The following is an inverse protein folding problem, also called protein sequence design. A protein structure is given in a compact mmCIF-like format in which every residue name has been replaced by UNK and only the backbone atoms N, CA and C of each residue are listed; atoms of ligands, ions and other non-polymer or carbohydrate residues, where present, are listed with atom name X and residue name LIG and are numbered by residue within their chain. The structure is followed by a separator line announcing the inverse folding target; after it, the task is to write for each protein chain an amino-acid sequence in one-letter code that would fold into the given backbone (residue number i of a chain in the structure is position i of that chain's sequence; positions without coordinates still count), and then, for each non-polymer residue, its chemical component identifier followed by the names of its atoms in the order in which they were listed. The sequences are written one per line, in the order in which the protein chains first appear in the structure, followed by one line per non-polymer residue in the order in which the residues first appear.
data_IF_569440794291
#
_entry.id   IF_569440794291
#
_cell.length_a   1.000
_cell.length_b   1.000
_cell.length_c   1.000
_cell.angle_alpha   90.00
_cell.angle_beta   90.00
_cell.angle_gamma   90.00
#
_symmetry.space_group_name_H-M   'P 1'
#
loop_
_entity.id
_entity.type
_entity.pdbx_description
1 polymer ?
#
# COMPACT_ATOMS: atom_id res chain seq x y z
N UNK A 1 14.06 -51.19 -10.22
CA UNK A 1 13.58 -50.93 -9.77
C UNK A 1 12.21 -50.50 -9.20
N UNK A 2 11.19 -50.60 -7.98
CA UNK A 2 10.38 -51.12 -7.42
C UNK A 2 9.24 -50.13 -7.99
N UNK A 3 7.85 -50.12 -8.31
CA UNK A 3 7.02 -49.86 -8.06
C UNK A 3 6.85 -48.69 -7.26
N UNK A 4 7.20 -48.62 -5.79
CA UNK A 4 6.96 -47.83 -4.63
C UNK A 4 8.05 -46.55 -5.07
N UNK A 5 8.82 -47.18 -5.53
CA UNK A 5 10.41 -46.28 -6.25
C UNK A 5 9.60 -44.78 -6.69
N UNK A 6 9.24 -45.23 -7.80
CA UNK A 6 8.17 -44.29 -8.71
C UNK A 6 7.02 -43.45 -8.04
N UNK A 7 6.32 -43.62 -7.40
CA UNK A 7 5.25 -43.25 -6.33
C UNK A 7 5.62 -42.02 -5.75
N UNK A 8 7.02 -42.74 -4.75
CA UNK A 8 7.04 -41.62 -4.10
C UNK A 8 8.27 -40.52 -4.50
N UNK A 9 8.83 -40.94 -5.79
CA UNK A 9 9.15 -39.70 -6.63
C UNK A 9 8.30 -39.05 -7.36
N UNK A 10 6.98 -38.88 -7.64
CA UNK A 10 5.64 -38.85 -8.33
C UNK A 10 5.03 -37.45 -7.05
N UNK A 11 5.16 -38.36 -6.04
CA UNK A 11 4.82 -37.67 -4.36
C UNK A 11 5.09 -36.82 -4.34
N UNK A 12 6.63 -36.62 -3.90
CA UNK A 12 7.38 -35.74 -3.62
C UNK A 12 7.88 -34.32 -4.50
N UNK A 13 7.55 -34.81 -6.13
CA UNK A 13 7.95 -33.92 -7.33
C UNK A 13 6.16 -33.00 -6.85
N UNK A 14 4.91 -33.75 -6.68
CA UNK A 14 3.62 -32.70 -6.50
C UNK A 14 3.83 -32.17 -5.18
N UNK A 15 4.38 -32.54 -4.04
CA UNK A 15 4.54 -32.06 -2.57
C UNK A 15 5.01 -30.56 -2.93
N UNK A 16 6.23 -30.65 -3.94
CA UNK A 16 7.49 -29.76 -3.84
C UNK A 16 6.60 -28.57 -4.54
N UNK A 17 5.72 -29.07 -5.85
CA UNK A 17 4.77 -27.71 -6.56
C UNK A 17 3.88 -27.08 -5.99
N UNK A 18 2.94 -28.19 -5.01
CA UNK A 18 2.04 -27.79 -4.02
C UNK A 18 2.46 -26.55 -2.99
N UNK A 19 3.69 -27.22 -2.57
CA UNK A 19 4.94 -26.08 -1.67
C UNK A 19 4.90 -24.85 -2.25
N UNK A 20 5.33 -24.67 -3.92
CA UNK A 20 5.89 -23.58 -4.30
C UNK A 20 4.51 -22.41 -5.01
N UNK A 21 3.52 -22.93 -5.00
CA UNK A 21 1.98 -22.67 -5.73
C UNK A 21 1.45 -21.87 -3.96
N UNK A 22 1.65 -22.67 -3.00
CA UNK A 22 0.79 -22.24 -1.62
C UNK A 22 1.69 -20.86 -1.21
N UNK A 23 3.15 -21.04 -1.30
CA UNK A 23 4.47 -19.97 -1.11
C UNK A 23 4.40 -18.64 -2.04
N UNK A 24 3.70 -18.61 -3.35
CA UNK A 24 3.64 -17.86 -4.65
C UNK A 24 2.59 -17.12 -4.25
N UNK A 25 1.24 -17.78 -4.38
CA UNK A 25 0.48 -17.27 -3.78
C UNK A 25 0.37 -16.51 -2.21
N UNK A 26 1.20 -16.29 -1.13
CA UNK A 26 1.12 -15.74 0.29
C UNK A 26 2.15 -14.49 -0.20
N UNK A 27 3.39 -14.67 -1.15
CA UNK A 27 3.99 -13.83 -1.33
C UNK A 27 2.85 -12.63 -2.47
N UNK A 28 2.11 -13.08 -3.44
CA UNK A 28 1.67 -12.45 -3.93
C UNK A 28 -0.06 -11.19 -3.12
N UNK A 29 -0.27 -12.06 -2.37
CA UNK A 29 -1.38 -11.88 -1.28
C UNK A 29 -0.85 -10.05 -0.05
N UNK A 30 0.47 -10.69 -0.02
CA UNK A 30 1.46 -10.02 0.91
C UNK A 30 1.58 -8.35 -0.05
N UNK A 31 1.89 -8.60 -1.24
CA UNK A 31 2.48 -7.07 -2.68
C UNK A 31 1.11 -7.07 -2.66
N UNK A 32 -0.50 -7.42 -2.93
CA UNK A 32 -1.49 -7.19 -2.68
C UNK A 32 -2.03 -6.03 -1.72
N UNK A 33 -1.38 -6.37 -0.52
CA UNK A 33 -1.77 -5.83 0.49
C UNK A 33 -0.90 -4.00 0.79
N UNK A 34 0.34 -4.92 0.76
CA UNK A 34 1.19 -3.42 0.17
C UNK A 34 0.95 -2.38 -0.72
N UNK A 35 0.38 -2.35 -1.66
CA UNK A 35 -0.18 -1.97 -2.61
C UNK A 35 -1.34 -1.40 -1.89
N UNK A 36 -2.40 -1.78 -1.90
CA UNK A 36 -3.42 -1.28 -1.37
C UNK A 36 -3.20 -0.30 -0.16
N UNK A 37 -2.41 -0.30 0.86
CA UNK A 37 -1.95 0.30 1.58
C UNK A 37 -1.19 1.90 1.28
N UNK A 38 -0.31 1.50 0.36
CA UNK A 38 0.07 2.62 -0.25
C UNK A 38 -1.32 3.70 -0.92
N UNK A 39 -1.70 2.71 -1.70
CA UNK A 39 -3.01 3.54 -2.33
C UNK A 39 -4.08 4.27 -1.64
N UNK A 40 -4.11 3.62 -0.31
CA UNK A 40 -5.27 4.40 0.57
C UNK A 40 -4.14 5.14 1.24
N UNK A 41 -2.85 5.74 1.59
CA UNK A 41 -2.61 6.82 1.80
C UNK A 41 -2.25 8.03 0.70
N UNK A 42 -2.11 7.16 -0.71
CA UNK A 42 -2.03 8.63 -1.96
C UNK A 42 -3.46 9.02 -1.77
N UNK A 43 -4.43 8.09 -1.91
CA UNK A 43 -5.96 8.71 -2.03
C UNK A 43 -6.02 9.46 -0.73
N UNK A 44 -5.89 9.69 0.55
CA UNK A 44 -5.80 10.58 1.59
C UNK A 44 -4.85 12.00 1.22
N UNK A 45 -3.62 11.60 0.80
CA UNK A 45 -3.14 12.69 0.63
C UNK A 45 -3.99 13.51 -0.12
N UNK A 46 -4.27 12.71 -1.64
CA UNK A 46 -5.24 14.05 -2.75
C UNK A 46 -6.30 14.39 -2.35
N UNK A 47 -6.98 13.88 -1.09
CA UNK A 47 -8.12 14.29 -0.17
C UNK A 47 -7.53 15.68 0.35
N UNK A 48 -6.57 15.50 0.98
CA UNK A 48 -6.06 16.87 2.21
C UNK A 48 -5.42 17.68 1.08
N UNK A 49 -5.35 17.51 -0.17
CA UNK A 49 -4.59 19.01 -1.12
C UNK A 49 -6.04 19.36 -1.55
N UNK A 50 -7.12 18.67 -1.75
CA UNK A 50 -8.55 19.33 -1.94
C UNK A 50 -9.15 19.91 -0.86
N UNK A 51 -8.92 19.59 -0.23
CA UNK A 51 -9.28 20.36 1.36
C UNK A 51 -8.76 21.46 1.82
N UNK A 52 -7.78 21.65 1.66
CA UNK A 52 -6.49 23.02 1.30
C UNK A 52 -7.46 23.33 0.61
N UNK A 53 -7.35 23.04 -0.53
CA UNK A 53 -7.56 24.04 -2.08
C UNK A 53 -9.12 25.10 -1.37
N UNK A 54 -9.73 24.39 -1.29
CA UNK A 54 -11.19 24.46 -0.99
C UNK A 54 -11.20 25.55 0.38
N UNK A 55 -10.34 25.58 1.39
CA UNK A 55 -10.23 26.62 2.24
C UNK A 55 -9.46 27.79 1.85
N UNK A 56 -8.37 27.65 1.11
CA UNK A 56 -7.77 28.86 0.43
C UNK A 56 -8.92 29.34 -0.11
N UNK A 57 -9.77 28.75 -1.43
CA UNK A 57 -10.41 29.47 -1.83
C UNK A 57 -11.60 30.46 -1.31
N UNK A 58 -12.22 29.90 -0.27
CA UNK A 58 -13.07 30.21 0.62
C UNK A 58 -12.62 31.52 0.91
N UNK A 59 -10.87 31.39 1.10
CA UNK A 59 -10.83 32.75 2.62
C UNK A 59 -9.93 33.63 1.45
N UNK A 60 -9.98 33.47 0.10
CA UNK A 60 -9.72 33.98 -1.10
C UNK A 60 -11.18 35.34 -1.36
N UNK A 61 -12.29 34.58 -1.41
CA UNK A 61 -13.59 34.42 -1.71
C UNK A 61 -14.18 35.50 -0.84
N UNK A 62 -13.47 35.38 0.34
CA UNK A 62 -14.14 36.37 1.48
C UNK A 62 -13.44 37.26 1.61
N UNK A 63 -12.01 37.99 1.08
CA UNK A 63 -10.89 38.82 1.24
C UNK A 63 -10.25 38.88 2.74
N UNK A 64 -10.57 37.29 3.23
CA UNK A 64 -9.62 37.04 4.52
C UNK A 64 -7.89 36.48 4.06
N UNK A 65 -7.13 36.58 5.03
CA UNK A 65 -5.65 36.29 4.95
C UNK A 65 -5.77 34.65 4.79
N UNK A 66 -4.71 34.04 3.85
CA UNK A 66 -4.47 33.13 3.69
C UNK A 66 -3.64 33.16 5.05
N UNK A 67 -3.76 32.24 6.14
CA UNK A 67 -3.00 31.77 7.23
C UNK A 67 -2.72 30.54 7.82
N UNK A 68 -2.09 30.17 8.34
CA UNK A 68 -1.82 28.73 8.70
C UNK A 68 -2.42 27.60 9.21
N UNK A 69 -3.97 28.04 8.85
CA UNK A 69 -5.11 26.71 9.44
C UNK A 69 -4.49 25.89 8.53
N UNK A 70 -3.62 25.58 7.36
CA UNK A 70 -3.69 24.46 6.73
C UNK A 70 -2.48 23.67 7.32
N UNK A 71 -1.57 23.80 8.51
CA UNK A 71 -0.51 23.43 8.99
C UNK A 71 -0.62 22.05 9.38
N UNK A 72 -1.97 21.45 10.13
CA UNK A 72 -2.10 20.28 10.45
C UNK A 72 -2.32 19.42 8.96
N UNK A 73 -2.99 19.96 8.62
CA UNK A 73 -3.34 19.32 7.20
C UNK A 73 -1.64 19.04 6.37
N UNK A 74 -0.95 20.13 6.30
CA UNK A 74 0.31 19.76 5.63
C UNK A 74 1.35 18.47 6.55
N UNK A 75 1.22 18.80 7.83
CA UNK A 75 1.95 17.83 9.03
C UNK A 75 1.50 16.49 8.68
N UNK A 76 0.09 16.41 8.33
CA UNK A 76 -0.55 14.93 7.93
C UNK A 76 -0.22 14.10 6.65
N UNK A 77 0.08 15.15 5.50
CA UNK A 77 0.57 14.83 4.15
C UNK A 77 1.62 14.28 4.37
N UNK A 78 2.58 14.96 5.16
CA UNK A 78 3.88 14.29 5.41
C UNK A 78 4.46 12.99 6.02
N UNK A 79 3.32 13.27 6.75
CA UNK A 79 3.13 11.71 7.41
C UNK A 79 2.81 10.69 6.82
N UNK A 80 2.03 10.79 6.00
CA UNK A 80 1.67 9.75 5.37
C UNK A 80 2.38 9.34 3.82
N UNK A 81 3.16 10.40 3.41
CA UNK A 81 4.49 10.30 2.43
C UNK A 81 5.44 9.63 3.05
N UNK A 82 6.07 9.86 4.61
CA UNK A 82 7.10 9.13 5.38
C UNK A 82 6.63 7.68 5.26
N UNK A 83 5.19 7.46 5.37
CA UNK A 83 4.73 5.87 5.55
C UNK A 83 4.84 5.23 4.26
N UNK A 84 4.02 5.91 3.19
CA UNK A 84 4.49 5.66 1.88
C UNK A 84 6.02 5.04 2.15
N UNK A 85 6.64 6.28 2.20
CA UNK A 85 8.82 5.71 1.78
C UNK A 85 8.74 4.86 2.63
N UNK A 86 8.43 4.64 3.92
CA UNK A 86 8.96 2.93 5.00
C UNK A 86 8.65 2.16 4.27
N UNK A 87 6.91 2.08 3.95
CA UNK A 87 6.83 0.82 3.23
C UNK A 87 7.21 0.34 1.58
N UNK A 88 7.77 1.76 1.04
CA UNK A 88 8.38 1.35 -0.16
C UNK A 88 10.57 0.64 -0.03
N UNK A 89 10.74 0.96 1.08
CA UNK A 89 11.70 0.58 1.44
C UNK A 89 11.90 -0.61 1.92
N UNK A 90 11.03 -1.62 2.35
CA UNK A 90 10.50 -2.39 2.96
C UNK A 90 11.02 -3.69 1.57
#
# INVERSE_FOLDING_TARGET
MSSKDLLWKIKKSTQNGVDIITKKSENLMNYLKIQSEIHSCEEKIDNLFIEIGKLVYEKYKYNKNIDSSYKDYCKTINKLEKKIKSINKE
#
